data_IF_483071290050
#
_entry.id   IF_483071290050
#
_cell.length_a   1.000
_cell.length_b   1.000
_cell.length_c   1.000
_cell.angle_alpha   90.00
_cell.angle_beta   90.00
_cell.angle_gamma   90.00
#
_symmetry.space_group_name_H-M   'P 1'
#
loop_
_entity.id
_entity.type
_entity.pdbx_description
1 polymer ?
#
# COMPACT_ATOMS: atom_id res chain seq x y z
N UNK A 1 10.67 55.57 -11.88
CA UNK A 1 10.74 55.03 -10.53
C UNK A 1 8.95 54.66 -10.53
N UNK A 2 9.24 53.61 -10.22
CA UNK A 2 9.88 52.34 -10.18
C UNK A 2 9.24 51.05 -10.45
N UNK A 3 10.04 49.92 -11.44
CA UNK A 3 9.51 48.57 -11.18
C UNK A 3 9.62 47.89 -10.09
N UNK A 4 8.50 46.99 -10.01
CA UNK A 4 9.11 45.46 -9.54
C UNK A 4 7.59 44.95 -9.47
N UNK A 5 7.45 44.43 -10.79
CA UNK A 5 7.52 42.51 -11.13
C UNK A 5 6.68 42.02 -9.89
N UNK A 6 5.86 41.76 -10.70
CA UNK A 6 4.74 40.56 -10.06
C UNK A 6 5.79 39.14 -9.77
N UNK A 7 6.19 38.95 -8.71
CA UNK A 7 7.01 36.82 -8.67
C UNK A 7 6.04 36.40 -9.44
N UNK A 8 6.67 35.74 -10.71
CA UNK A 8 7.01 34.87 -11.65
C UNK A 8 7.34 33.83 -10.46
N UNK A 9 6.52 33.08 -9.67
CA UNK A 9 6.84 32.00 -8.57
C UNK A 9 7.40 31.20 -9.92
N UNK A 10 8.61 30.92 -9.67
CA UNK A 10 9.71 29.94 -10.76
C UNK A 10 9.10 28.41 -10.44
N UNK A 11 8.65 27.98 -11.64
CA UNK A 11 8.16 26.61 -11.77
C UNK A 11 9.20 25.70 -10.94
N UNK A 12 9.64 25.60 -9.60
CA UNK A 12 10.71 24.66 -9.11
C UNK A 12 9.98 23.51 -9.52
N UNK A 13 10.29 22.66 -10.67
CA UNK A 13 9.58 21.07 -10.57
C UNK A 13 9.83 20.29 -9.50
N UNK A 14 8.97 19.27 -9.86
CA UNK A 14 8.61 18.25 -8.94
C UNK A 14 9.42 17.66 -7.75
N UNK A 15 9.49 18.20 -6.65
CA UNK A 15 10.20 17.72 -5.66
C UNK A 15 10.88 16.17 -5.19
N UNK A 16 12.32 16.13 -5.44
CA UNK A 16 13.07 14.88 -5.51
C UNK A 16 12.50 13.96 -4.19
N UNK A 17 11.68 13.85 -3.37
CA UNK A 17 11.31 12.94 -2.89
C UNK A 17 10.36 12.38 -3.86
N UNK A 18 9.34 12.39 -4.66
CA UNK A 18 7.78 12.18 -5.06
C UNK A 18 8.49 11.87 -6.46
N UNK A 19 9.75 12.31 -7.68
CA UNK A 19 10.44 11.46 -8.35
C UNK A 19 11.00 10.65 -8.01
N UNK A 20 11.79 9.71 -6.59
CA UNK A 20 11.64 8.79 -6.54
C UNK A 20 11.06 8.14 -6.25
N UNK A 21 9.72 8.33 -5.82
CA UNK A 21 8.71 7.35 -5.69
C UNK A 21 7.90 6.90 -6.74
N UNK A 22 7.68 7.71 -7.72
CA UNK A 22 7.78 7.53 -9.14
C UNK A 22 8.70 6.35 -10.27
N UNK A 23 9.38 7.21 -9.97
CA UNK A 23 11.26 5.88 -10.54
C UNK A 23 10.52 4.46 -9.71
N UNK A 24 10.72 3.96 -8.39
CA UNK A 24 10.11 3.03 -7.87
C UNK A 24 8.75 2.08 -8.10
N UNK A 25 7.93 2.88 -8.43
CA UNK A 25 6.95 2.29 -9.04
C UNK A 25 6.99 1.06 -10.47
N UNK A 26 6.28 -0.01 -10.06
CA UNK A 26 6.71 -1.15 -10.67
C UNK A 26 5.34 -1.94 -11.39
N UNK A 27 5.54 -2.74 -12.57
CA UNK A 27 3.89 -3.52 -13.06
C UNK A 27 3.47 -4.23 -11.51
N UNK A 28 2.28 -4.25 -10.87
CA UNK A 28 1.59 -4.78 -9.96
C UNK A 28 1.28 -4.01 -9.11
N UNK A 29 1.83 -2.75 -8.50
CA UNK A 29 1.58 -2.09 -7.87
C UNK A 29 0.44 -1.61 -7.45
N UNK A 30 0.24 -1.32 -6.22
CA UNK A 30 -1.26 -0.53 -6.13
C UNK A 30 -0.85 0.78 -5.64
N UNK A 31 -1.41 2.30 -5.72
CA UNK A 31 -0.71 3.50 -5.75
C UNK A 31 -2.57 4.10 -5.30
N UNK A 32 -2.17 5.50 -4.87
CA UNK A 32 -2.88 6.45 -4.90
C UNK A 32 -2.09 7.58 -4.98
N UNK A 33 -3.03 8.71 -5.73
CA UNK A 33 -2.60 10.28 -6.36
C UNK A 33 -2.90 11.04 -5.77
N UNK A 34 -2.13 11.75 -5.32
CA UNK A 34 -2.65 13.10 -4.34
C UNK A 34 -3.90 13.31 -3.64
N UNK A 35 -3.56 11.85 -2.48
CA UNK A 35 -4.42 11.37 -1.85
C UNK A 35 -5.94 11.40 -2.52
N UNK A 36 -6.71 11.47 -3.91
CA UNK A 36 -7.22 11.38 -4.62
C UNK A 36 -8.26 10.26 -4.02
N UNK A 37 -9.65 9.96 -3.97
CA UNK A 37 -10.84 8.52 -3.93
C UNK A 37 -10.39 7.87 -4.52
N UNK A 38 -9.37 7.31 -5.61
CA UNK A 38 -9.00 6.23 -6.41
C UNK A 38 -7.97 5.61 -5.64
N UNK A 39 -7.83 4.25 -5.84
CA UNK A 39 -6.57 3.51 -5.68
C UNK A 39 -6.80 2.21 -7.01
N UNK A 40 -5.65 2.90 -7.52
CA UNK A 40 -5.67 2.69 -8.62
C UNK A 40 -4.20 1.27 -8.95
N UNK A 41 -4.62 0.11 -9.63
CA UNK A 41 -3.56 -1.06 -10.32
C UNK A 41 -2.87 -0.64 -11.53
N UNK A 42 -1.52 -0.80 -11.70
CA UNK A 42 -0.26 -0.38 -12.22
C UNK A 42 -0.50 -1.59 -13.07
N UNK A 43 -0.92 -1.54 -14.33
CA UNK A 43 -0.95 -2.38 -15.27
C UNK A 43 0.34 -2.50 -16.12
N UNK A 44 1.27 -1.58 -16.40
CA UNK A 44 2.44 -1.36 -17.43
C UNK A 44 2.78 -0.07 -16.91
N UNK A 45 4.11 -0.27 -17.11
CA UNK A 45 5.45 0.79 -17.05
C UNK A 45 6.32 0.86 -17.87
N UNK A 46 6.31 1.77 -18.65
CA UNK A 46 7.29 2.67 -19.95
C UNK A 46 8.05 3.24 -19.79
N UNK A 47 9.71 3.23 -19.58
CA UNK A 47 10.57 4.79 -19.69
C UNK A 47 10.89 4.15 -21.06
N UNK A 48 11.06 5.65 -21.38
CA UNK A 48 11.50 6.19 -23.00
C UNK A 48 12.46 7.57 -22.99
N UNK A 49 13.92 6.77 -23.37
CA UNK A 49 14.82 8.41 -23.54
C UNK A 49 14.39 9.11 -25.00
N UNK A 50 14.54 10.22 -25.08
CA UNK A 50 14.47 11.36 -26.08
C UNK A 50 15.33 11.46 -26.21
N UNK A 51 15.87 11.10 -28.03
CA UNK A 51 16.99 11.74 -28.44
C UNK A 51 16.89 13.04 -29.63
N UNK A 52 15.93 13.11 -29.58
CA UNK A 52 15.54 14.32 -30.70
C UNK A 52 16.24 15.98 -30.01
N UNK A 53 17.36 16.17 -30.42
CA UNK A 53 18.26 17.26 -29.99
C UNK A 53 17.36 18.96 -30.40
N UNK A 54 15.86 18.63 -30.70
CA UNK A 54 14.75 20.05 -30.55
C UNK A 54 14.10 19.95 -29.51
N UNK A 55 14.15 18.34 -29.27
CA UNK A 55 13.25 18.10 -27.68
C UNK A 55 13.93 18.66 -26.49
N UNK A 56 13.35 19.57 -25.60
CA UNK A 56 14.13 19.53 -24.34
C UNK A 56 14.07 18.85 -23.30
N UNK A 57 13.02 17.58 -23.54
CA UNK A 57 13.34 16.57 -22.64
C UNK A 57 14.36 15.82 -22.66
N UNK A 58 14.34 15.11 -21.92
CA UNK A 58 15.89 13.76 -21.75
C UNK A 58 15.38 12.42 -21.32
N UNK A 59 13.62 12.40 -20.88
CA UNK A 59 13.25 10.95 -20.93
C UNK A 59 11.80 11.48 -20.46
N UNK A 60 11.50 10.23 -20.26
CA UNK A 60 9.47 10.01 -19.68
C UNK A 60 9.50 8.46 -19.11
N UNK A 61 9.14 8.83 -17.89
CA UNK A 61 8.55 7.45 -17.63
C UNK A 61 7.19 7.56 -17.92
N UNK A 62 5.80 6.88 -18.14
CA UNK A 62 4.77 6.70 -18.19
C UNK A 62 4.49 4.96 -17.54
N UNK A 63 3.69 5.52 -16.48
CA UNK A 63 2.87 4.08 -15.75
C UNK A 63 1.08 4.43 -15.89
N UNK A 64 0.82 3.09 -16.87
CA UNK A 64 -0.47 3.02 -16.94
C UNK A 64 -1.45 2.47 -15.59
N UNK A 65 -2.61 3.42 -15.19
CA UNK A 65 -3.23 2.98 -13.67
C UNK A 65 -4.82 2.57 -14.42
N UNK A 66 -4.92 1.52 -13.57
CA UNK A 66 -6.51 1.54 -13.81
C UNK A 66 -7.31 1.41 -12.73
N UNK A 67 -8.49 2.02 -12.35
CA UNK A 67 -9.70 1.73 -11.20
C UNK A 67 -10.83 1.91 -12.16
N UNK A 68 -11.33 0.55 -12.13
CA UNK A 68 -12.80 -0.22 -12.71
C UNK A 68 -12.68 0.38 -14.32
N UNK A 69 -13.54 0.94 -14.31
CA UNK A 69 -13.27 1.40 -16.47
C UNK A 69 -12.49 2.16 -16.39
N UNK A 70 -12.20 3.19 -15.23
CA UNK A 70 -10.80 4.16 -15.85
C UNK A 70 -9.46 4.21 -15.75
N UNK A 71 -9.32 4.40 -17.02
CA UNK A 71 -7.25 4.80 -16.95
C UNK A 71 -7.01 5.61 -17.62
N UNK A 72 -5.57 5.98 -16.70
CA UNK A 72 -4.70 7.20 -16.72
C UNK A 72 -3.59 6.63 -16.16
N UNK A 73 -2.88 7.61 -17.24
CA UNK A 73 -1.41 7.72 -17.25
C UNK A 73 -0.64 8.15 -16.25
N UNK A 74 -0.12 7.93 -15.58
CA UNK A 74 0.52 8.98 -14.15
C UNK A 74 2.25 9.08 -15.63
N UNK A 75 2.80 10.04 -15.62
CA UNK A 75 3.60 10.40 -16.67
C UNK A 75 4.93 11.19 -15.33
N UNK A 76 6.13 11.14 -15.83
CA UNK A 76 7.24 11.76 -14.79
C UNK A 76 8.37 11.87 -16.32
N UNK A 77 8.60 13.12 -16.15
CA UNK A 77 9.31 14.06 -17.46
C UNK A 77 10.68 14.65 -17.30
N UNK A 78 11.68 14.09 -17.36
CA UNK A 78 13.46 14.50 -17.46
C UNK A 78 13.37 15.81 -17.76
N UNK A 79 13.65 16.80 -17.75
CA UNK A 79 14.48 17.77 -18.45
C UNK A 79 15.83 17.84 -17.27
N UNK A 80 17.12 18.58 -18.44
CA UNK A 80 18.19 19.12 -18.08
C UNK A 80 18.06 19.49 -16.24
N UNK A 81 17.31 20.45 -16.08
CA UNK A 81 17.20 21.16 -14.82
C UNK A 81 16.06 21.06 -13.90
N UNK A 82 14.89 19.66 -14.20
CA UNK A 82 13.80 19.46 -13.26
C UNK A 82 12.96 18.22 -13.54
N UNK A 83 11.86 17.95 -13.11
CA UNK A 83 11.34 17.08 -13.58
C UNK A 83 10.05 17.42 -13.19
N UNK A 84 8.93 17.22 -14.05
CA UNK A 84 7.29 17.56 -14.49
C UNK A 84 6.88 16.05 -14.38
N UNK A 85 5.69 16.25 -13.64
CA UNK A 85 4.58 15.05 -12.69
C UNK A 85 2.87 15.37 -13.34
N UNK A 86 2.70 14.25 -14.44
CA UNK A 86 1.21 14.92 -14.72
C UNK A 86 0.68 13.55 -14.94
N UNK A 87 -0.92 13.43 -14.23
CA UNK A 87 -1.78 12.55 -14.80
C UNK A 87 -2.49 12.73 -15.77
N UNK A 88 -2.26 12.02 -16.84
CA UNK A 88 -3.20 12.28 -17.94
C UNK A 88 -4.53 11.36 -18.21
N UNK A 89 -5.96 11.51 -18.47
CA UNK A 89 -6.75 10.91 -18.36
C UNK A 89 -7.23 10.37 -19.70
N UNK A 90 -6.79 8.81 -19.97
CA UNK A 90 -6.55 7.94 -21.08
C UNK A 90 -8.17 7.43 -21.67
N UNK A 91 -8.98 7.13 -20.73
CA UNK A 91 -10.70 6.51 -20.38
C UNK A 91 -11.13 7.08 -19.43
N UNK A 92 -12.22 6.92 -19.47
CA UNK A 92 -13.10 7.37 -17.91
C UNK A 92 -14.87 7.21 -18.29
N UNK A 93 -15.66 6.83 -17.74
CA UNK A 93 -16.71 6.92 -17.81
C UNK A 93 -17.35 8.28 -17.15
N UNK A 94 -16.06 8.77 -16.56
CA UNK A 94 -17.12 10.50 -16.09
C UNK A 94 -16.83 11.36 -17.20
N UNK A 95 -17.48 11.59 -17.80
CA UNK A 95 -17.56 12.91 -18.98
C UNK A 95 -16.94 14.17 -18.37
N UNK A 96 -16.67 14.95 -17.30
CA UNK A 96 -16.38 15.74 -16.61
C UNK A 96 -14.37 15.67 -17.03
N UNK A 97 -13.92 14.29 -16.95
CA UNK A 97 -12.46 14.02 -16.77
C UNK A 97 -12.17 13.92 -17.74
N UNK A 98 -12.85 13.60 -18.96
CA UNK A 98 -12.50 13.37 -20.00
C UNK A 98 -11.50 14.08 -20.79
N UNK A 99 -9.89 13.71 -21.53
CA UNK A 99 -9.26 14.26 -22.13
C UNK A 99 -8.37 15.44 -20.67
N UNK A 100 -8.54 15.42 -19.38
CA UNK A 100 -8.21 16.17 -18.78
C UNK A 100 -6.65 15.72 -18.41
N UNK A 101 -6.11 16.63 -17.41
CA UNK A 101 -4.34 16.54 -17.08
C UNK A 101 -4.65 17.32 -15.91
N UNK A 102 -4.08 16.16 -15.07
CA UNK A 102 -3.85 16.80 -13.39
C UNK A 102 -2.33 16.65 -13.00
N UNK A 103 -2.10 17.67 -12.14
CA UNK A 103 -0.70 17.89 -11.40
C UNK A 103 -0.42 17.15 -10.19
N UNK A 104 0.42 16.49 -10.55
CA UNK A 104 0.90 15.36 -9.13
C UNK A 104 1.60 15.84 -8.34
N UNK A 105 1.10 15.94 -7.04
CA UNK A 105 2.23 16.27 -6.36
C UNK A 105 2.15 15.50 -4.97
N UNK A 106 1.53 14.62 -5.36
CA UNK A 106 1.74 12.98 -4.12
C UNK A 106 1.58 12.24 -4.64
N UNK A 107 2.59 10.92 -4.74
CA UNK A 107 2.05 10.00 -4.68
C UNK A 107 2.31 8.76 -3.43
N UNK A 108 1.65 7.52 -2.95
CA UNK A 108 1.66 6.71 -2.12
C UNK A 108 1.61 5.32 -2.88
N UNK A 109 2.78 4.30 -2.95
CA UNK A 109 2.86 3.31 -2.97
C UNK A 109 2.39 2.16 -2.14
N UNK A 110 1.42 1.92 -2.04
CA UNK A 110 0.86 0.69 -1.23
C UNK A 110 1.42 -0.41 -1.10
N UNK A 111 1.67 -1.30 0.59
CA UNK A 111 2.17 -2.05 0.77
C UNK A 111 1.51 -3.46 0.57
N UNK A 112 1.87 -4.32 -0.24
CA UNK A 112 0.86 -5.67 -0.71
C UNK A 112 1.52 -6.76 0.08
N UNK A 113 2.47 -6.83 0.56
CA UNK A 113 3.26 -7.77 0.90
C UNK A 113 2.77 -7.83 2.69
N UNK A 114 2.29 -8.20 2.99
CA UNK A 114 1.38 -8.48 4.44
C UNK A 114 1.72 -9.45 4.72
N UNK A 115 2.83 -10.33 5.81
CA UNK A 115 3.02 -11.51 5.82
C UNK A 115 1.97 -12.43 6.73
N UNK A 116 1.28 -11.57 7.29
CA UNK A 116 -0.01 -12.00 8.49
C UNK A 116 -1.06 -10.95 8.38
N UNK A 117 -2.33 -11.82 8.31
CA UNK A 117 -3.35 -11.43 7.89
C UNK A 117 -4.70 -11.65 9.13
N UNK A 118 -5.24 -10.81 9.54
CA UNK A 118 -6.11 -11.24 10.82
C UNK A 118 -7.87 -11.19 10.49
N UNK A 119 -7.73 -12.15 10.77
CA UNK A 119 -9.70 -12.98 10.00
C UNK A 119 -10.43 -12.99 11.43
N UNK A 120 -11.74 -13.14 11.08
CA UNK A 120 -12.87 -13.10 12.31
C UNK A 120 -13.79 -14.22 12.08
N UNK A 121 -14.51 -15.03 12.80
CA UNK A 121 -15.80 -15.87 12.49
C UNK A 121 -17.20 -14.97 11.84
N UNK A 122 -17.68 -15.34 11.23
CA UNK A 122 -18.73 -14.45 10.19
C UNK A 122 -20.05 -14.53 10.02
N UNK A 123 -20.06 -13.08 9.49
CA UNK A 123 -21.88 -12.58 8.93
C UNK A 123 -21.76 -11.90 8.37
N UNK A 124 -21.98 -11.76 7.43
CA UNK A 124 -23.70 -11.08 6.43
C UNK A 124 -22.84 -9.96 5.30
N UNK A 125 -21.63 -9.61 5.38
CA UNK A 125 -21.17 -8.65 4.59
C UNK A 125 -19.38 -8.56 3.86
N UNK A 126 -19.32 -9.13 2.68
CA UNK A 126 -18.09 -9.44 2.27
C UNK A 126 -17.60 -8.81 1.37
N UNK A 127 -15.74 -8.64 1.81
CA UNK A 127 -14.75 -8.19 0.70
C UNK A 127 -13.69 -9.15 0.69
N UNK A 128 -13.68 -10.48 -0.60
CA UNK A 128 -12.37 -11.30 -0.58
C UNK A 128 -12.15 -11.90 1.10
N UNK A 129 -12.92 -12.82 1.33
CA UNK A 129 -12.49 -14.59 2.08
C UNK A 129 -12.57 -15.42 0.65
N UNK A 130 -11.93 -16.57 0.25
CA UNK A 130 -11.35 -18.18 1.06
C UNK A 130 -10.97 -19.12 0.57
N UNK A 131 -9.39 -19.71 1.12
CA UNK A 131 -9.19 -20.56 0.13
C UNK A 131 -9.17 -21.81 1.40
N UNK A 132 -10.56 -23.09 1.42
CA UNK A 132 -11.01 -23.77 2.10
C UNK A 132 -10.91 -23.48 3.97
N UNK A 133 -12.28 -22.42 3.48
CA UNK A 133 -12.40 -21.97 5.38
C UNK A 133 -10.99 -21.59 6.20
N UNK A 134 -10.45 -20.72 5.47
CA UNK A 134 -8.98 -20.98 5.57
C UNK A 134 -7.89 -22.10 6.33
N UNK A 135 -8.34 -22.80 5.69
CA UNK A 135 -8.14 -24.60 5.16
C UNK A 135 -9.09 -25.33 6.13
N UNK A 136 -9.25 -25.07 7.55
CA UNK A 136 -10.61 -26.23 8.30
C UNK A 136 -10.81 -25.06 9.93
N UNK A 137 -11.75 -24.47 9.96
CA UNK A 137 -12.41 -23.99 9.55
C UNK A 137 -12.95 -22.43 10.21
N UNK A 138 -13.62 -21.75 9.05
CA UNK A 138 -14.62 -20.86 9.00
C UNK A 138 -14.58 -19.39 9.71
N UNK A 139 -13.20 -18.67 9.22
CA UNK A 139 -13.07 -17.20 9.35
C UNK A 139 -12.97 -16.54 8.56
N UNK A 140 -13.42 -15.16 8.33
CA UNK A 140 -13.64 -14.41 6.94
C UNK A 140 -12.48 -12.93 7.77
N UNK A 141 -11.86 -12.50 6.64
CA UNK A 141 -10.81 -11.26 7.10
C UNK A 141 -11.35 -10.37 7.49
N UNK A 142 -10.94 -9.39 8.32
CA UNK A 142 -11.39 -8.29 9.07
C UNK A 142 -11.60 -7.11 8.34
N UNK A 143 -12.24 -7.06 7.27
CA UNK A 143 -12.38 -6.22 6.14
C UNK A 143 -13.63 -5.11 6.89
N UNK A 144 -13.16 -3.79 7.85
CA UNK A 144 -13.93 -3.33 8.45
C UNK A 144 -13.89 -3.73 10.08
N UNK A 145 -13.27 -3.10 10.74
CA UNK A 145 -13.13 -3.58 12.33
C UNK A 145 -15.08 -3.04 12.70
N UNK A 146 -15.21 -3.81 13.97
CA UNK A 146 -16.24 -3.47 14.88
C UNK A 146 -17.35 -4.33 14.63
N UNK A 147 -16.84 -5.93 15.01
CA UNK A 147 -17.52 -7.07 15.30
C UNK A 147 -17.35 -6.98 16.79
N UNK A 148 -18.08 -6.51 17.82
CA UNK A 148 -17.96 -6.61 18.90
C UNK A 148 -18.40 -8.26 19.43
N UNK A 149 -17.34 -8.67 20.33
CA UNK A 149 -17.88 -10.54 20.30
C UNK A 149 -17.17 -11.26 19.40
N UNK A 150 -17.08 -10.94 18.12
CA UNK A 150 -15.68 -12.06 17.50
C UNK A 150 -14.91 -12.56 17.92
N UNK A 151 -14.24 -13.86 17.79
CA UNK A 151 -12.60 -14.48 17.65
C UNK A 151 -12.51 -13.94 16.31
N UNK A 152 -11.09 -13.54 16.84
CA UNK A 152 -10.18 -13.43 16.10
C UNK A 152 -9.01 -14.45 15.46
N UNK A 153 -8.24 -14.41 14.53
CA UNK A 153 -7.24 -15.26 14.49
C UNK A 153 -6.29 -14.49 13.37
N UNK A 154 -4.78 -14.86 13.92
CA UNK A 154 -4.04 -14.38 12.89
C UNK A 154 -3.54 -15.56 11.93
N UNK A 155 -3.31 -15.56 10.52
CA UNK A 155 -2.81 -16.59 9.92
C UNK A 155 -1.64 -15.74 8.94
N UNK A 156 -1.04 -16.70 8.39
CA UNK A 156 0.08 -16.61 7.33
C UNK A 156 -0.89 -16.18 5.98
N UNK A 157 -0.12 -14.70 5.15
CA UNK A 157 -0.86 -14.55 3.51
C UNK A 157 -0.80 -15.35 3.10
N UNK A 158 0.10 -16.37 2.66
CA UNK A 158 0.66 -17.64 2.13
C UNK A 158 -0.30 -18.76 2.06
N UNK A 159 -0.92 -18.54 3.54
CA UNK A 159 -1.78 -19.93 3.97
C UNK A 159 -3.53 -19.32 3.31
N UNK A 160 -3.92 -18.27 2.88
CA UNK A 160 -5.07 -17.48 2.73
C UNK A 160 -4.97 -17.50 0.82
N UNK A 161 -3.27 -17.34 0.31
CA UNK A 161 -2.97 -16.96 -1.39
C UNK A 161 -1.97 -16.40 -1.34
N UNK A 162 -1.12 -17.70 -2.10
CA UNK A 162 0.07 -17.26 -2.34
C UNK A 162 0.33 -15.60 -3.19
N UNK A 163 -0.41 -15.45 -3.50
CA UNK A 163 -0.57 -13.91 -4.10
C UNK A 163 -1.86 -13.11 -3.30
N UNK A 164 -2.38 -13.31 -2.07
CA UNK A 164 -2.84 -12.21 -1.66
C UNK A 164 -2.06 -10.66 -0.88
N UNK A 165 -3.09 -9.81 -1.99
CA UNK A 165 -2.31 -8.15 -1.49
C UNK A 165 -3.33 -8.01 -0.85
N UNK A 166 -4.53 -8.19 -0.19
CA UNK A 166 -5.60 -7.44 0.23
C UNK A 166 -6.28 -6.58 -0.63
N UNK A 167 -7.77 -6.23 0.35
CA UNK A 167 -7.84 -5.41 -0.71
C UNK A 167 -7.92 -4.00 -0.97
N UNK A 168 -7.81 -3.21 -1.83
CA UNK A 168 -7.99 -2.23 -2.20
C UNK A 168 -8.43 -1.06 -1.37
N UNK A 169 -9.70 -1.10 -0.46
CA UNK A 169 -10.00 -0.21 0.85
C UNK A 169 -9.09 -0.43 2.11
N UNK A 170 -8.70 -2.14 2.25
CA UNK A 170 -8.03 -2.34 3.52
C UNK A 170 -6.33 -2.07 3.31
N UNK A 171 -5.73 -1.85 1.90
CA UNK A 171 -4.05 -1.54 1.69
C UNK A 171 -4.56 0.63 1.53
N UNK A 172 -5.40 0.67 1.69
CA UNK A 172 -5.72 2.02 1.79
C UNK A 172 -5.53 2.42 3.21
N UNK A 173 -6.39 2.06 3.60
CA UNK A 173 -6.93 2.61 5.37
C UNK A 173 -6.13 1.95 6.53
N UNK A 174 -6.05 0.97 6.28
CA UNK A 174 -5.12 0.00 7.30
C UNK A 174 -3.68 0.01 6.97
N UNK A 175 -3.40 0.68 7.70
CA UNK A 175 -1.48 0.70 7.39
C UNK A 175 -1.53 -0.88 8.00
N UNK A 176 0.12 -1.29 7.26
CA UNK A 176 0.93 -2.05 8.07
C UNK A 176 1.27 -1.60 9.09
N UNK A 177 1.31 -2.82 10.23
CA UNK A 177 1.43 -2.56 11.47
C UNK A 177 2.57 -3.42 12.09
N UNK A 178 3.64 -3.35 12.61
CA UNK A 178 4.53 -3.85 12.96
C UNK A 178 4.22 -5.08 14.14
N UNK A 179 4.45 -6.05 14.53
CA UNK A 179 4.26 -7.07 15.45
C UNK A 179 5.32 -7.40 16.11
N UNK A 180 5.92 -7.00 17.34
CA UNK A 180 7.25 -7.22 17.94
C UNK A 180 7.18 -8.73 18.11
N UNK A 181 8.38 -9.17 18.10
CA UNK A 181 8.84 -10.40 18.58
C UNK A 181 8.27 -10.93 19.65
N UNK A 182 7.23 -11.96 19.71
CA UNK A 182 6.24 -12.64 20.30
C UNK A 182 7.31 -13.69 20.73
N UNK A 183 7.59 -13.56 22.65
CA UNK A 183 8.31 -15.01 23.30
C UNK A 183 7.42 -15.49 24.54
N UNK A 184 7.49 -17.00 24.26
CA UNK A 184 6.91 -18.01 25.47
C UNK A 184 7.43 -17.33 27.08
N UNK A 185 6.57 -16.63 27.96
CA UNK A 185 7.20 -15.93 28.93
C UNK A 185 7.42 -17.48 30.04
N UNK A 186 6.99 -18.74 29.84
CA UNK A 186 7.85 -19.38 30.56
C UNK A 186 9.12 -20.32 29.97
N UNK A 187 9.44 -19.62 28.69
CA UNK A 187 11.05 -20.39 28.53
C UNK A 187 11.88 -19.12 27.21
N UNK A 188 11.51 -18.56 27.24
CA UNK A 188 11.72 -16.95 27.00
C UNK A 188 11.73 -17.24 25.09
N UNK A 189 11.61 -18.68 24.43
CA UNK A 189 11.47 -19.13 22.67
C UNK A 189 10.75 -17.73 22.43
N UNK A 190 11.40 -17.26 21.51
CA UNK A 190 10.60 -16.22 20.28
C UNK A 190 9.85 -17.28 19.61
N UNK A 191 8.31 -16.93 19.61
CA UNK A 191 7.32 -17.85 18.34
C UNK A 191 7.28 -17.32 17.39
N UNK A 192 6.95 -15.80 17.18
CA UNK A 192 6.39 -15.33 16.07
C UNK A 192 6.65 -13.85 16.23
N UNK A 193 7.02 -13.08 14.90
CA UNK A 193 7.12 -11.76 14.59
C UNK A 193 6.70 -11.34 13.17
N UNK A 194 6.26 -10.37 13.02
CA UNK A 194 6.02 -9.90 11.61
C UNK A 194 5.26 -8.51 11.40
N UNK A 195 4.49 -8.76 10.24
CA UNK A 195 4.05 -7.13 9.87
C UNK A 195 2.19 -7.68 9.63
N UNK A 196 1.48 -6.65 10.84
CA UNK A 196 -0.25 -7.17 10.16
C UNK A 196 -1.13 -5.97 9.84
N UNK A 197 -2.06 -6.56 9.35
CA UNK A 197 -2.64 -5.28 8.22
C UNK A 197 -4.22 -5.90 8.23
N UNK A 198 -5.18 -4.77 9.17
CA UNK A 198 -6.64 -4.68 8.93
C UNK A 198 -7.00 -3.58 9.83
N UNK A 199 -8.39 -3.44 9.80
CA UNK A 199 -9.39 -2.57 10.58
C UNK A 199 -9.26 -2.68 12.42
N UNK A 200 -8.98 -3.74 13.11
CA UNK A 200 -8.93 -3.21 14.16
C UNK A 200 -7.46 -3.81 14.84
N UNK A 201 -6.39 -3.87 13.95
CA UNK A 201 -5.08 -4.39 14.37
C UNK A 201 -4.50 -3.92 15.73
N UNK A 202 -4.69 -2.20 16.32
CA UNK A 202 -4.60 -1.48 17.00
C UNK A 202 -5.35 -2.18 18.18
N UNK A 203 -6.51 -2.49 18.22
CA UNK A 203 -7.43 -3.41 19.07
C UNK A 203 -6.93 -4.88 19.60
N UNK A 204 -6.00 -5.68 19.78
CA UNK A 204 -5.54 -6.99 19.48
C UNK A 204 -4.39 -6.70 20.79
N UNK A 205 -4.95 -7.27 21.63
CA UNK A 205 -3.94 -6.79 22.97
C UNK A 205 -3.03 -7.67 23.65
N UNK A 206 -3.52 -9.22 23.02
CA UNK A 206 -2.91 -10.31 23.07
C UNK A 206 -2.96 -11.58 22.22
N UNK A 207 -2.35 -12.59 21.89
CA UNK A 207 -2.16 -13.74 21.42
C UNK A 207 -1.88 -15.05 21.73
N UNK A 208 -3.39 -15.68 21.88
CA UNK A 208 -3.51 -17.28 22.43
C UNK A 208 -1.92 -18.13 21.54
N UNK A 209 -1.28 -18.35 22.21
CA UNK A 209 0.33 -19.18 21.91
C UNK A 209 -0.05 -20.07 22.95
N UNK A 210 0.28 -21.81 21.44
CA UNK A 210 1.22 -22.74 22.13
C UNK A 210 2.57 -23.27 21.70
N UNK A 211 3.29 -23.05 23.35
CA UNK A 211 4.73 -22.94 23.20
C UNK A 211 5.53 -24.67 22.69
N UNK A 212 6.07 -24.81 21.32
CA UNK A 212 5.98 -25.90 20.75
C UNK A 212 7.37 -26.48 21.73
N UNK A 213 8.39 -25.22 22.51
CA UNK A 213 9.08 -25.94 23.24
C UNK A 213 9.29 -26.40 25.21
N UNK A 214 8.24 -25.59 25.58
CA UNK A 214 8.10 -25.93 26.65
C UNK A 214 6.72 -26.30 27.19
N UNK A 215 5.38 -26.62 26.23
CA UNK A 215 4.36 -27.06 26.50
C UNK A 215 3.35 -25.89 26.85
N UNK A 216 3.72 -24.32 26.86
CA UNK A 216 3.04 -23.61 27.81
C UNK A 216 1.71 -23.43 26.95
N UNK A 217 0.02 -22.80 26.98
CA UNK A 217 -0.33 -22.52 26.38
C UNK A 217 -1.50 -21.90 27.24
N UNK A 218 -1.71 -20.75 26.50
CA UNK A 218 -1.91 -19.95 27.34
C UNK A 218 -2.08 -18.05 26.58
N UNK A 219 -2.63 -16.78 26.57
CA UNK A 219 -2.48 -15.26 25.83
C UNK A 219 -0.88 -15.14 26.67
N UNK A 220 -0.66 -14.39 25.36
CA UNK A 220 0.70 -13.52 25.52
C UNK A 220 0.13 -11.71 25.15
N UNK A 221 0.12 -11.17 26.05
CA UNK A 221 0.08 -9.68 25.55
C UNK A 221 0.94 -9.24 24.79
N UNK A 222 1.06 -8.80 23.38
CA UNK A 222 1.37 -8.20 22.28
C UNK A 222 1.36 -6.30 22.56
N UNK A 223 2.36 -5.91 21.81
CA UNK A 223 2.39 -4.46 21.78
C UNK A 223 2.83 -4.68 20.14
N UNK A 224 1.83 -3.50 19.77
CA UNK A 224 1.68 -2.89 18.31
C UNK A 224 2.27 -1.96 18.43
N UNK A 225 3.34 -1.90 17.61
CA UNK A 225 3.93 -0.29 17.60
C UNK A 225 3.11 0.24 16.62
N UNK A 226 2.59 1.41 17.15
CA UNK A 226 1.81 2.01 15.92
C UNK A 226 2.14 3.11 15.09
N UNK A 227 3.59 3.30 14.74
CA UNK A 227 4.75 3.65 13.60
C UNK A 227 4.38 2.77 12.30
N UNK A 228 4.83 3.88 11.45
CA UNK A 228 4.92 3.75 10.31
C UNK A 228 6.52 2.93 9.94
N UNK A 229 6.95 1.84 9.88
CA UNK A 229 8.02 1.22 9.55
C UNK A 229 8.82 1.38 7.67
N UNK A 230 9.29 2.12 7.85
CA UNK A 230 9.96 2.00 6.79
C UNK A 230 11.18 0.87 6.64
N UNK A 231 11.02 -0.14 5.45
CA UNK A 231 11.51 -1.33 5.42
C UNK A 231 13.20 -1.08 5.31
N UNK A 232 13.66 -1.66 6.84
CA UNK A 232 15.09 -0.94 6.69
C UNK A 232 15.80 -2.30 5.86
N UNK A 233 16.31 -2.39 5.19
CA UNK A 233 16.88 -3.13 4.23
C UNK A 233 18.39 -3.39 4.79
N UNK A 234 18.41 -4.47 5.56
CA UNK A 234 19.72 -4.65 6.44
C UNK A 234 19.56 -6.47 6.43
N UNK A 235 20.28 -6.63 5.23
CA UNK A 235 20.89 -8.25 5.40
C UNK A 235 22.42 -8.13 4.53
N UNK A 236 23.33 -8.37 5.39
CA UNK A 236 24.90 -8.26 5.10
C UNK A 236 25.00 -9.88 5.46
#
# INVERSE_FOLDING_TARGET
MGATDADATVDAGVAPALVDTIQHIEDGDVLVVNGDSRTWDVSDVVDRSIEDPNDARESKRVCRLSCGASVFGLELVAYPDRYTASLHVLATEDWTEDGQVFDVHDVEILTQQVPWVVVTGGGDRYHFPDPQAAAFGEAQPACGGGNPGATYRVVRSNTVRPTYSGCKDCLRHEKPVALESVTCPSCSKAICHGTFQGGAVGAVDGLSITCPRCGFDGVVDIDVDSGVVGVDDSTT
#
